data_IF_284079545370
#
_entry.id   IF_284079545370
#
_cell.length_a   1.000
_cell.length_b   1.000
_cell.length_c   1.000
_cell.angle_alpha   90.00
_cell.angle_beta   90.00
_cell.angle_gamma   90.00
#
_symmetry.space_group_name_H-M   'P 1'
#
loop_
_entity.id
_entity.type
_entity.pdbx_description
1 polymer ?
#
# COMPACT_ATOMS: atom_id res chain seq x y z
N UNK A 1 4.63 -26.32 -0.93
CA UNK A 1 4.95 -25.53 -0.78
C UNK A 1 5.00 -25.23 -1.90
N UNK A 2 4.46 -24.69 -1.33
CA UNK A 2 4.35 -24.23 -1.68
C UNK A 2 4.67 -23.88 -2.13
N UNK A 3 4.81 -23.81 -2.04
CA UNK A 3 4.65 -23.04 -2.32
C UNK A 3 5.07 -22.15 -2.64
N UNK A 4 4.99 -22.01 -3.19
CA UNK A 4 5.59 -21.49 -3.48
C UNK A 4 5.36 -20.83 -4.67
N UNK A 5 4.97 -20.84 -4.83
CA UNK A 5 4.74 -20.45 -5.53
C UNK A 5 4.56 -19.45 -5.80
N UNK A 6 3.75 -18.52 -5.54
CA UNK A 6 3.66 -18.21 -5.75
C UNK A 6 3.89 -17.39 -4.59
N UNK A 7 4.36 -17.06 -4.58
CA UNK A 7 5.13 -16.64 -3.84
C UNK A 7 4.72 -15.43 -3.71
N UNK A 8 4.06 -14.77 -4.06
CA UNK A 8 4.07 -13.36 -3.55
C UNK A 8 3.35 -13.16 -2.72
N UNK A 9 3.85 -13.74 -1.67
CA UNK A 9 3.21 -13.42 -0.01
C UNK A 9 3.11 -11.90 0.10
N UNK A 10 1.65 -11.25 0.74
CA UNK A 10 1.85 -9.68 1.14
C UNK A 10 1.95 -9.71 2.15
N UNK A 11 2.58 -9.10 2.66
CA UNK A 11 3.18 -8.77 4.23
C UNK A 11 3.73 -7.19 4.00
N UNK A 12 2.85 -6.82 5.29
CA UNK A 12 3.32 -5.22 5.68
C UNK A 12 4.50 -5.98 6.81
N UNK A 13 5.46 -4.46 6.89
CA UNK A 13 6.46 -4.69 8.33
C UNK A 13 6.64 -2.99 8.15
N UNK A 14 6.20 -2.85 9.52
CA UNK A 14 6.51 -1.34 9.34
C UNK A 14 7.03 -0.71 11.24
N UNK A 15 8.30 -0.19 11.19
CA UNK A 15 9.04 -0.14 12.23
C UNK A 15 9.40 1.28 12.38
N UNK A 16 8.87 1.43 13.88
CA UNK A 16 8.31 2.84 14.52
C UNK A 16 7.79 3.46 13.62
N UNK A 17 6.91 3.31 13.32
CA UNK A 17 6.37 4.15 11.93
C UNK A 17 7.07 5.05 11.06
N UNK A 18 8.16 4.53 10.91
CA UNK A 18 9.07 5.37 9.81
C UNK A 18 9.59 4.35 8.78
N UNK A 19 9.84 3.26 8.82
CA UNK A 19 10.68 2.33 7.76
C UNK A 19 9.01 1.41 7.20
N UNK A 20 9.14 1.17 6.44
CA UNK A 20 7.62 0.16 6.24
C UNK A 20 8.50 -0.52 4.85
N UNK A 21 8.64 -2.22 4.69
CA UNK A 21 8.59 -3.13 3.99
C UNK A 21 7.05 -3.56 3.33
N UNK A 22 6.67 -3.43 2.06
CA UNK A 22 6.15 -4.25 1.41
C UNK A 22 5.97 -5.43 0.94
N UNK A 23 5.54 -6.38 0.71
CA UNK A 23 5.91 -7.36 -0.05
C UNK A 23 4.33 -7.98 -1.11
N UNK A 24 4.16 -8.35 -2.08
CA UNK A 24 3.49 -8.81 -3.09
C UNK A 24 2.87 -7.44 -3.60
N UNK A 25 3.48 -6.54 -4.03
CA UNK A 25 2.92 -5.37 -4.39
C UNK A 25 2.91 -5.31 -5.88
N UNK A 26 1.76 -5.68 -6.64
CA UNK A 26 1.88 -5.42 -8.00
C UNK A 26 2.42 -4.11 -8.95
N UNK A 27 2.28 -3.22 -8.43
CA UNK A 27 2.36 -1.57 -8.75
C UNK A 27 1.77 -0.88 -7.68
N UNK A 28 2.50 0.56 -8.04
CA UNK A 28 2.36 1.45 -7.28
C UNK A 28 1.53 2.73 -8.16
N UNK A 29 0.00 2.92 -8.16
CA UNK A 29 -0.96 3.72 -9.01
C UNK A 29 -0.40 4.82 -8.55
N UNK A 30 -0.05 5.59 -7.34
CA UNK A 30 0.07 6.65 -7.53
C UNK A 30 0.69 7.09 -5.53
N UNK A 31 1.81 7.79 -5.62
CA UNK A 31 2.45 8.02 -4.33
C UNK A 31 2.88 9.97 -4.79
N UNK A 32 2.61 10.54 -3.20
CA UNK A 32 3.58 11.66 -3.19
C UNK A 32 4.17 11.99 -1.89
N UNK A 33 4.18 12.50 -0.88
CA UNK A 33 4.91 12.88 0.30
C UNK A 33 3.89 12.54 0.83
N UNK A 34 2.17 12.44 1.15
CA UNK A 34 1.36 12.13 2.06
C UNK A 34 0.53 11.06 1.69
N UNK A 35 0.57 10.33 0.78
CA UNK A 35 -0.22 9.22 0.21
C UNK A 35 0.23 8.06 -0.72
N UNK A 36 0.27 7.02 -0.48
CA UNK A 36 0.31 5.99 -1.78
C UNK A 36 -0.45 5.44 -1.79
N UNK A 37 -0.84 5.09 -2.70
CA UNK A 37 -2.01 4.20 -3.02
C UNK A 37 -1.37 2.70 -4.27
N UNK A 38 -1.62 1.44 -3.60
CA UNK A 38 -0.49 0.52 -4.33
C UNK A 38 -1.53 -0.46 -4.62
N UNK A 39 -1.19 -1.18 -5.51
CA UNK A 39 -2.13 -2.88 -6.02
C UNK A 39 -1.67 -3.62 -5.31
N UNK A 40 -2.33 -4.58 -4.71
CA UNK A 40 -0.96 -5.83 -3.68
C UNK A 40 -1.89 -6.98 -4.42
N UNK A 41 -1.42 -7.91 -4.35
CA UNK A 41 -1.69 -9.51 -4.35
C UNK A 41 -3.54 -9.38 -3.78
N UNK A 42 -3.12 -8.73 -2.70
CA UNK A 42 -4.39 -8.93 -1.60
C UNK A 42 -5.43 -7.39 -1.62
N UNK A 43 -5.48 -6.60 -2.81
CA UNK A 43 -6.13 -5.64 -3.16
C UNK A 43 -5.58 -4.37 -2.66
N UNK A 44 -6.24 -3.33 -3.17
CA UNK A 44 -5.84 -1.58 -3.16
C UNK A 44 -5.20 -1.41 -1.48
N UNK A 45 -4.23 -1.14 -1.59
CA UNK A 45 -3.94 -0.52 0.14
C UNK A 45 -3.30 1.20 -0.47
N UNK A 46 -4.05 1.86 0.74
CA UNK A 46 -3.31 3.40 0.68
C UNK A 46 -2.90 3.69 2.00
N UNK A 47 -1.36 4.15 1.70
CA UNK A 47 -0.94 4.04 3.19
C UNK A 47 -0.49 6.30 3.17
N UNK A 48 -1.13 6.53 3.90
CA UNK A 48 -1.19 7.78 4.41
C UNK A 48 0.06 8.09 5.75
N UNK A 49 0.52 9.68 5.52
CA UNK A 49 1.62 9.90 6.18
C UNK A 49 2.23 11.27 6.10
N UNK A 50 3.41 11.68 6.32
CA UNK A 50 4.00 12.85 6.28
C UNK A 50 5.20 12.54 5.50
N UNK A 51 5.70 13.25 5.17
CA UNK A 51 7.12 13.15 4.08
C UNK A 51 7.43 11.76 3.53
N UNK A 52 6.72 11.00 3.06
CA UNK A 52 6.86 9.72 2.66
C UNK A 52 7.90 9.93 1.04
N UNK A 53 8.53 8.85 1.24
CA UNK A 53 9.88 8.71 0.41
C UNK A 53 9.33 7.38 -0.24
N UNK A 54 9.94 6.87 -1.20
CA UNK A 54 10.01 5.54 -2.11
C UNK A 54 11.64 5.19 -1.81
N UNK A 55 11.56 4.52 -1.29
CA UNK A 55 12.82 4.23 -1.32
C UNK A 55 13.53 2.89 -2.38
N UNK A 56 13.05 1.92 -2.69
CA UNK A 56 12.88 1.43 -3.61
C UNK A 56 11.79 0.42 -4.16
N UNK A 57 11.71 0.10 -5.03
CA UNK A 57 10.74 -0.68 -5.83
C UNK A 57 11.23 -1.79 -6.68
N UNK A 58 11.04 -2.81 -6.32
CA UNK A 58 11.63 -4.43 -6.90
C UNK A 58 10.67 -4.79 -7.47
N UNK A 59 10.44 -4.99 -8.35
CA UNK A 59 9.43 -4.99 -9.50
C UNK A 59 9.76 -6.61 -9.75
N UNK A 60 10.59 -7.52 -9.77
CA UNK A 60 10.83 -8.68 -9.71
C UNK A 60 10.49 -9.49 -9.00
N UNK A 61 11.00 -8.83 -7.11
CA UNK A 61 10.30 -9.59 -5.93
C UNK A 61 8.94 -9.14 -5.40
N UNK A 62 8.65 -7.84 -5.99
CA UNK A 62 7.22 -7.16 -6.26
C UNK A 62 7.61 -6.63 -4.51
N UNK A 63 8.49 -6.21 -4.32
CA UNK A 63 8.82 -5.29 -3.04
C UNK A 63 8.79 -4.10 -2.89
N UNK A 64 8.19 -3.72 -1.91
CA UNK A 64 8.39 -1.65 -2.09
C UNK A 64 8.88 -1.71 -0.42
N UNK A 65 9.62 -0.40 -0.13
CA UNK A 65 10.50 0.09 0.55
C UNK A 65 9.98 1.70 0.84
N UNK A 66 9.64 1.98 1.62
CA UNK A 66 9.28 3.35 2.34
C UNK A 66 9.55 3.60 3.19
N UNK A 67 9.52 5.24 3.19
CA UNK A 67 10.23 5.84 4.54
C UNK A 67 9.63 7.31 5.08
N UNK A 68 9.56 7.39 6.11
CA UNK A 68 8.86 8.82 6.60
C UNK A 68 7.63 7.97 7.82
N UNK A 69 6.94 9.64 7.96
CA UNK A 69 5.98 9.13 9.10
C UNK A 69 4.75 8.58 8.51
N UNK A 70 4.55 7.06 8.88
CA UNK A 70 3.22 6.64 8.57
C UNK A 70 2.12 6.95 9.69
N UNK A 71 0.92 7.39 9.09
CA UNK A 71 -0.28 7.71 9.86
C UNK A 71 -1.32 6.87 10.04
N UNK A 72 -0.98 6.22 8.59
CA UNK A 72 -2.69 4.76 8.69
C UNK A 72 -2.46 4.66 7.57
N UNK A 73 -2.83 3.33 7.38
CA UNK A 73 -2.31 2.59 6.11
C UNK A 73 -4.33 1.35 6.11
N UNK A 74 -4.55 1.22 5.03
CA UNK A 74 -5.66 0.67 4.78
C UNK A 74 -6.23 0.31 3.38
N UNK A 75 -6.94 -1.13 3.47
CA UNK A 75 -7.02 -1.46 2.32
C UNK A 75 -8.26 -0.92 1.64
N UNK A 76 -8.84 -1.06 0.46
CA UNK A 76 -9.82 -0.30 -0.41
C UNK A 76 -10.35 -1.82 -0.98
N UNK A 77 -11.56 -1.56 -0.80
CA UNK A 77 -12.22 -2.57 -1.91
C UNK A 77 -12.48 -1.64 -3.34
N UNK A 78 -12.23 -2.02 -4.31
CA UNK A 78 -12.62 -1.55 -5.54
C UNK A 78 -13.29 -2.41 -6.54
N UNK A 79 -14.16 -3.50 -6.24
CA UNK A 79 -14.28 -3.96 -7.58
C UNK A 79 -15.75 -3.72 -7.70
N UNK A 80 -16.61 -3.06 -6.68
CA UNK A 80 -17.57 -2.82 -6.97
C UNK A 80 -18.03 -1.64 -7.19
N UNK A 81 -16.95 -0.92 -6.75
CA UNK A 81 -16.74 0.47 -6.29
C UNK A 81 -16.68 2.02 -7.24
N UNK A 82 -16.03 1.23 -8.23
CA UNK A 82 -15.81 2.06 -9.08
C UNK A 82 -16.34 3.80 -9.50
N UNK A 83 -17.14 3.62 -9.79
CA UNK A 83 -18.24 4.79 -9.53
C UNK A 83 -18.28 5.49 -8.12
N UNK A 84 -18.08 5.12 -7.00
CA UNK A 84 -18.22 5.49 -5.59
C UNK A 84 -16.74 5.38 -5.26
N UNK A 85 -15.63 5.10 -6.04
CA UNK A 85 -14.70 5.34 -5.12
C UNK A 85 -13.89 6.43 -4.38
N UNK A 86 -14.67 7.90 -4.57
CA UNK A 86 -14.43 8.59 -4.22
C UNK A 86 -15.39 8.65 -2.94
N UNK A 87 -16.53 8.14 -3.00
CA UNK A 87 -17.15 7.99 -1.61
C UNK A 87 -16.22 7.22 -0.51
N UNK A 88 -16.08 6.34 -0.88
CA UNK A 88 -15.11 5.07 -0.01
C UNK A 88 -14.16 6.11 0.51
N UNK A 89 -13.35 7.04 -0.16
CA UNK A 89 -11.69 7.41 -0.09
C UNK A 89 -12.52 8.04 1.22
N UNK A 90 -13.48 8.86 0.24
CA UNK A 90 -14.19 10.19 1.91
C UNK A 90 -14.10 9.85 3.04
N UNK A 91 -14.61 8.35 2.92
CA UNK A 91 -14.86 7.94 4.34
C UNK A 91 -14.12 7.81 4.81
N UNK A 92 -13.17 7.46 4.75
CA UNK A 92 -11.76 7.02 4.85
C UNK A 92 -10.79 7.92 5.46
N UNK A 93 -10.98 9.14 5.02
CA UNK A 93 -10.56 10.40 5.57
C UNK A 93 -11.68 10.96 6.59
N UNK A 94 -12.66 10.54 6.89
CA UNK A 94 -13.70 10.69 7.75
C UNK A 94 -13.28 9.98 9.14
N UNK A 95 -12.20 8.87 8.65
CA UNK A 95 -12.26 7.93 10.03
C UNK A 95 -10.77 8.28 10.46
N UNK A 96 -10.09 8.82 9.79
CA UNK A 96 -8.59 8.80 9.69
C UNK A 96 -8.65 10.28 10.54
#
# INVERSE_FOLDING_TARGET
>A
MENNIDNYNHAINLIERKNMLITGVKKIDNFDSEEFLMDTVMGYLIIKGKDLELLKLDTMQQTVSIKGQVNSLAYVENNKTKEKDTSIITKLFKWI
#
